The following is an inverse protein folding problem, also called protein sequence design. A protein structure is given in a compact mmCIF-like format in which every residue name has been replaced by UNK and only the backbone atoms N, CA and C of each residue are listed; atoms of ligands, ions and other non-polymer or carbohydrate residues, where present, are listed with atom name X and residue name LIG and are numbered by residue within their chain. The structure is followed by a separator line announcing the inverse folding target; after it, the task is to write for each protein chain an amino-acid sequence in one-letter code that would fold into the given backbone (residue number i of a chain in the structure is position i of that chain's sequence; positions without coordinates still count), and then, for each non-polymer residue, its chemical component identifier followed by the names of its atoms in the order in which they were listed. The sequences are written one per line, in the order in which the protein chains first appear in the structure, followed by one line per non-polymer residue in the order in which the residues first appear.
data_IF_262990752977
#
_entry.id   IF_262990752977
#
_cell.length_a   1.000
_cell.length_b   1.000
_cell.length_c   1.000
_cell.angle_alpha   90.00
_cell.angle_beta   90.00
_cell.angle_gamma   90.00
#
_symmetry.space_group_name_H-M   'P 1'
#
loop_
_entity.id
_entity.type
_entity.pdbx_description
1 polymer ?
#
# COMPACT_ATOMS: atom_id res chain seq x y z
N UNK A 1 -4.08 11.96 -5.35
CA UNK A 1 -4.94 11.85 -4.09
C UNK A 1 -5.60 10.66 -4.00
N UNK A 2 -5.12 10.07 -2.61
CA UNK A 2 -4.76 8.40 -2.79
C UNK A 2 -6.17 8.25 -1.85
N UNK A 3 -6.48 6.93 -2.15
CA UNK A 3 -7.83 6.59 -1.56
C UNK A 3 -7.73 5.36 -0.24
N UNK A 4 -7.92 5.87 1.18
CA UNK A 4 -7.73 4.84 2.16
C UNK A 4 -8.90 4.03 2.55
N UNK A 5 -8.87 2.70 2.50
CA UNK A 5 -10.46 2.33 2.38
C UNK A 5 -9.88 1.88 3.69
N UNK A 6 -10.59 2.23 4.82
CA UNK A 6 -10.24 1.67 6.63
C UNK A 6 -11.62 0.88 6.67
N UNK A 7 -11.55 -0.78 6.93
CA UNK A 7 -12.71 -1.16 6.92
C UNK A 7 -12.37 -1.69 8.16
N UNK A 8 -13.35 -1.29 9.11
CA UNK A 8 -13.42 -1.77 10.67
C UNK A 8 -14.93 -2.77 10.79
N UNK A 9 -14.55 -3.59 10.51
CA UNK A 9 -15.64 -4.81 10.83
C UNK A 9 -15.66 -5.18 12.75
N UNK A 10 -17.42 -4.91 13.06
CA UNK A 10 -17.53 -4.83 14.38
C UNK A 10 -18.32 -6.01 14.19
N UNK A 11 -17.65 -7.36 14.99
CA UNK A 11 -18.69 -8.18 15.55
C UNK A 11 -19.01 -7.67 16.72
N UNK A 12 -20.23 -8.42 16.85
CA UNK A 12 -21.60 -8.22 18.55
C UNK A 12 -20.66 -9.10 19.63
N UNK A 13 -20.72 -8.20 20.71
CA UNK A 13 -20.21 -8.80 22.34
C UNK A 13 -21.02 -9.58 22.56
N UNK A 14 -20.16 -10.88 22.83
CA UNK A 14 -20.65 -11.54 24.15
C UNK A 14 -19.80 -11.33 25.63
N UNK A 15 -20.31 -10.65 26.61
CA UNK A 15 -18.93 -10.03 27.41
C UNK A 15 -18.18 -10.48 28.18
N UNK A 16 -17.13 -10.55 28.12
CA UNK A 16 -16.15 -10.65 29.08
C UNK A 16 -14.37 -10.75 27.60
N UNK A 17 -14.88 -11.19 26.18
CA UNK A 17 -13.60 -10.80 25.38
C UNK A 17 -13.89 -10.27 24.04
N UNK A 18 -12.76 -9.07 24.41
CA UNK A 18 -13.01 -8.07 23.53
C UNK A 18 -11.83 -8.93 21.94
N UNK A 19 -12.58 -9.42 21.45
CA UNK A 19 -12.10 -9.68 20.08
C UNK A 19 -11.30 -9.17 19.62
N UNK A 20 -9.60 -9.05 19.64
CA UNK A 20 -9.37 -7.57 18.17
C UNK A 20 -9.49 -8.16 16.86
N UNK A 21 -9.93 -7.59 16.50
CA UNK A 21 -10.14 -6.97 14.60
C UNK A 21 -8.89 -6.85 13.96
N UNK A 22 -9.16 -7.88 13.27
CA UNK A 22 -8.16 -7.74 11.83
C UNK A 22 -8.19 -6.51 11.30
N UNK A 23 -6.98 -6.28 11.26
CA UNK A 23 -7.23 -4.84 10.56
C UNK A 23 -6.33 -4.42 9.34
N UNK A 24 -7.26 -4.67 8.06
CA UNK A 24 -6.11 -4.63 6.75
C UNK A 24 -6.54 -2.94 6.20
N UNK A 25 -5.27 -2.31 5.53
CA UNK A 25 -4.91 -1.36 5.01
C UNK A 25 -4.75 -1.67 2.95
N UNK A 26 -5.92 -1.36 2.94
CA UNK A 26 -5.74 -1.58 1.61
C UNK A 26 -5.28 -0.47 0.72
N UNK A 27 -4.34 -0.61 0.06
CA UNK A 27 -3.23 0.79 -0.43
C UNK A 27 -3.19 0.76 -2.32
N UNK A 28 -4.17 1.44 -2.95
CA UNK A 28 -3.73 1.69 -4.40
C UNK A 28 -2.86 2.63 -4.63
N UNK A 29 -1.78 2.57 -5.49
CA UNK A 29 -1.02 4.01 -5.80
C UNK A 29 -1.40 4.35 -6.85
N UNK A 30 -1.31 5.76 -7.25
CA UNK A 30 -1.55 6.80 -7.74
C UNK A 30 -3.36 6.45 -8.69
N UNK A 31 -4.04 5.98 -7.76
CA UNK A 31 -5.19 5.81 -7.98
C UNK A 31 -6.75 7.24 -7.82
N UNK A 32 -6.68 8.06 -9.09
CA UNK A 32 -7.61 8.97 -8.79
C UNK A 32 -8.81 9.01 -8.28
N UNK A 33 -9.86 10.07 -7.63
CA UNK A 33 -10.75 10.27 -6.98
C UNK A 33 -11.83 9.49 -7.63
N UNK A 34 -12.06 9.88 -9.52
CA UNK A 34 -12.87 9.17 -10.12
C UNK A 34 -12.51 7.87 -10.95
N UNK A 35 -11.37 7.45 -10.43
CA UNK A 35 -10.93 6.19 -11.56
C UNK A 35 -11.14 4.93 -10.96
N UNK A 36 -12.37 4.78 -10.39
CA UNK A 36 -13.46 3.84 -9.69
C UNK A 36 -14.56 4.10 -10.41
N UNK A 37 -15.88 3.10 -9.96
CA UNK A 37 -17.10 3.65 -10.49
C UNK A 37 -18.00 3.52 -9.29
N UNK A 38 -16.72 3.73 -7.49
CA UNK A 38 -17.94 4.42 -6.99
C UNK A 38 -17.88 5.98 -6.97
N UNK A 39 -18.94 6.50 -6.80
CA UNK A 39 -19.46 8.07 -6.77
C UNK A 39 -18.72 8.71 -5.14
N UNK A 40 -17.22 9.41 -5.40
CA UNK A 40 -16.70 9.73 -4.08
C UNK A 40 -16.96 11.52 -3.79
N UNK A 41 -17.41 12.04 -5.03
CA UNK A 41 -17.91 13.58 -5.06
C UNK A 41 -18.97 14.04 -4.40
N UNK A 42 -19.23 14.96 -3.62
CA UNK A 42 -20.48 15.12 -2.45
C UNK A 42 -20.86 16.24 -3.69
N UNK A 43 -22.10 16.78 -3.37
CA UNK A 43 -22.93 17.71 -3.59
C UNK A 43 -22.84 18.85 -2.50
N UNK A 44 -23.05 20.01 -2.78
CA UNK A 44 -23.27 20.81 -1.40
C UNK A 44 -24.06 20.71 0.05
N UNK A 45 -24.72 20.00 -0.64
CA UNK A 45 -25.82 18.99 0.62
C UNK A 45 -25.05 17.38 1.64
N UNK A 46 -24.53 17.33 0.83
CA UNK A 46 -23.22 16.08 1.26
C UNK A 46 -23.71 15.08 0.58
N UNK A 47 -24.46 14.41 -1.05
CA UNK A 47 -25.33 13.59 -1.32
C UNK A 47 -24.28 13.50 -2.06
N UNK A 48 -23.45 12.23 -2.57
CA UNK A 48 -22.83 11.64 -3.76
C UNK A 48 -23.47 11.97 -4.57
N UNK A 49 -22.09 12.14 -5.75
CA UNK A 49 -22.61 12.91 -6.87
C UNK A 49 -21.53 11.81 -8.09
N UNK A 50 -22.35 11.30 -9.07
CA UNK A 50 -21.67 10.30 -9.87
C UNK A 50 -20.86 11.31 -10.72
N UNK A 51 -19.49 11.29 -11.06
CA UNK A 51 -19.05 12.15 -12.21
C UNK A 51 -18.92 10.57 -13.55
N UNK A 52 -18.93 11.65 -14.63
CA UNK A 52 -18.95 11.09 -15.85
C UNK A 52 -17.58 9.68 -16.15
N UNK A 53 -16.66 10.31 -15.31
CA UNK A 53 -16.13 9.13 -15.23
C UNK A 53 -16.02 7.77 -14.47
N UNK A 54 -16.56 7.91 -13.56
CA UNK A 54 -16.83 6.87 -12.56
C UNK A 54 -17.73 5.29 -13.69
N UNK A 55 -18.16 6.01 -14.98
CA UNK A 55 -18.99 5.05 -15.92
C UNK A 55 -17.73 4.11 -16.78
N UNK A 56 -16.57 4.89 -16.96
CA UNK A 56 -15.45 3.95 -17.31
C UNK A 56 -14.70 3.01 -16.53
N UNK A 57 -14.87 2.69 -15.39
CA UNK A 57 -14.48 1.69 -14.33
C UNK A 57 -15.22 1.11 -14.02
N UNK A 58 -15.50 -0.03 -13.78
CA UNK A 58 -16.00 -1.29 -13.58
C UNK A 58 -15.45 -2.08 -12.09
N UNK A 59 -15.46 -1.66 -11.00
CA UNK A 59 -15.10 -1.67 -9.15
C UNK A 59 -15.90 -2.14 -8.68
N UNK A 60 -16.65 -3.42 -8.96
CA UNK A 60 -17.78 -3.68 -8.35
C UNK A 60 -17.42 -4.31 -6.75
N UNK A 61 -16.32 -4.58 -6.78
CA UNK A 61 -16.01 -5.06 -5.28
C UNK A 61 -15.88 -3.51 -4.18
N UNK A 62 -15.23 -2.22 -4.85
CA UNK A 62 -15.22 -1.31 -4.00
C UNK A 62 -16.35 -0.72 -3.95
N UNK A 63 -17.71 -1.03 -5.38
CA UNK A 63 -19.12 -0.45 -4.69
C UNK A 63 -19.20 -1.20 -3.57
N UNK A 64 -19.62 -2.60 -3.24
CA UNK A 64 -19.79 -3.03 -2.08
C UNK A 64 -19.07 -2.72 -0.87
N UNK A 65 -17.74 -2.65 -1.08
CA UNK A 65 -17.25 -1.78 0.36
C UNK A 65 -17.73 -0.66 0.85
N UNK A 66 -18.14 0.36 -0.46
CA UNK A 66 -18.49 1.39 0.09
C UNK A 66 -19.97 1.83 0.50
N UNK A 67 -20.65 0.87 -0.02
CA UNK A 67 -22.29 0.26 0.72
C UNK A 67 -21.70 -0.19 2.02
N UNK A 68 -21.10 -1.12 2.29
CA UNK A 68 -21.17 -1.91 3.65
C UNK A 68 -20.09 -1.03 4.19
N UNK A 69 -19.58 0.01 4.34
CA UNK A 69 -19.18 1.03 5.16
C UNK A 69 -18.75 2.15 4.69
N UNK A 70 -18.18 2.80 5.42
CA UNK A 70 -18.17 4.49 5.60
C UNK A 70 -16.82 5.29 4.26
N UNK A 71 -17.65 5.96 3.54
CA UNK A 71 -16.81 6.50 2.72
C UNK A 71 -16.75 7.71 3.41
N UNK A 72 -15.05 8.24 3.09
CA UNK A 72 -14.84 9.77 3.70
C UNK A 72 -14.67 10.73 2.20
N UNK A 73 -16.03 11.69 2.34
CA UNK A 73 -15.53 12.67 1.00
C UNK A 73 -14.61 13.28 1.02
N UNK A 74 -14.25 13.02 1.81
CA UNK A 74 -12.74 14.73 2.51
C UNK A 74 -11.44 13.93 3.55
N UNK A 75 -10.75 13.48 2.45
CA UNK A 75 -9.41 12.30 3.20
C UNK A 75 -8.40 12.93 2.42
N UNK A 76 -7.35 13.23 2.47
CA UNK A 76 -6.00 13.51 1.86
C UNK A 76 -4.71 12.79 2.60
N UNK A 77 -3.95 12.27 1.49
CA UNK A 77 -3.00 12.09 1.19
C UNK A 77 -1.74 13.25 1.28
N UNK A 78 -0.28 12.99 1.56
CA UNK A 78 0.64 13.65 1.51
C UNK A 78 0.51 13.81 -0.05
N UNK A 79 1.38 14.95 -0.58
CA UNK A 79 1.54 15.01 -2.25
C UNK A 79 1.94 14.21 -3.35
N UNK A 80 2.88 13.23 -2.35
CA UNK A 80 3.46 12.11 -3.44
C UNK A 80 3.81 10.81 -2.86
N UNK A 81 4.42 9.40 -3.16
CA UNK A 81 3.49 8.30 -2.07
C UNK A 81 5.06 8.31 -1.30
N UNK A 82 5.83 8.52 -1.13
CA UNK A 82 7.21 8.08 0.42
C UNK A 82 6.50 9.29 1.46
N UNK A 83 6.03 10.20 1.24
CA UNK A 83 5.80 11.12 2.39
C UNK A 83 4.13 10.50 3.05
N UNK A 84 3.08 10.08 1.96
CA UNK A 84 2.18 9.38 1.95
C UNK A 84 2.11 8.42 2.61
N UNK A 85 3.31 7.24 2.43
CA UNK A 85 3.50 6.14 3.23
C UNK A 85 3.81 6.17 4.15
N UNK A 86 5.01 6.96 4.35
CA UNK A 86 5.40 7.37 5.74
C UNK A 86 4.49 8.39 7.08
N UNK A 87 3.43 8.85 6.17
CA UNK A 87 2.74 9.54 7.41
C UNK A 87 1.45 8.36 7.68
N UNK A 88 1.03 7.44 6.88
CA UNK A 88 0.35 6.56 7.19
C UNK A 88 1.02 5.52 8.17
N UNK A 89 2.07 5.43 8.19
CA UNK A 89 2.91 4.33 9.33
C UNK A 89 3.09 5.06 10.49
N UNK A 90 3.36 6.74 10.25
CA UNK A 90 3.97 6.89 12.07
C UNK A 90 2.85 7.84 12.47
N UNK A 91 1.71 7.78 11.87
CA UNK A 91 0.42 8.72 12.54
C UNK A 91 1.07 10.29 12.00
N UNK A 92 2.38 10.53 11.40
CA UNK A 92 3.17 12.17 11.64
C UNK A 92 2.64 12.83 10.20
N UNK A 93 2.74 14.25 10.08
CA UNK A 93 2.71 14.90 9.21
C UNK A 93 4.08 14.99 8.12
N UNK A 94 4.04 14.83 7.32
CA UNK A 94 5.24 15.02 6.59
C UNK A 94 6.34 16.20 6.83
N UNK A 95 6.38 16.97 7.40
CA UNK A 95 7.01 18.21 8.14
C UNK A 95 7.80 17.86 9.22
N UNK A 96 6.92 16.74 10.44
CA UNK A 96 7.32 16.17 11.75
C UNK A 96 8.43 14.99 11.16
N UNK A 97 8.08 13.96 10.03
CA UNK A 97 8.57 12.64 9.58
C UNK A 97 9.71 13.22 8.68
N UNK A 98 9.83 14.64 8.03
CA UNK A 98 10.57 15.25 7.21
C UNK A 98 10.71 14.27 6.02
N UNK A 99 10.17 13.01 6.01
CA UNK A 99 10.32 12.71 4.66
C UNK A 99 8.81 13.77 3.65
N UNK A 100 9.39 14.94 2.59
CA UNK A 100 8.40 15.96 2.29
C UNK A 100 8.08 15.32 1.01
N UNK A 101 9.44 14.61 -0.02
CA UNK A 101 8.74 14.67 -1.37
C UNK A 101 9.48 12.73 -1.50
N UNK A 102 9.01 12.13 -2.91
CA UNK A 102 9.52 10.57 -2.86
C UNK A 102 10.84 10.36 -2.76
N UNK A 103 11.29 9.28 -2.67
CA UNK A 103 12.47 8.91 -2.29
C UNK A 103 13.17 8.00 -3.42
N UNK A 104 14.39 8.65 -4.16
CA UNK A 104 14.79 7.93 -5.59
C UNK A 104 15.32 6.20 -4.42
N UNK A 105 15.14 5.18 -5.33
CA UNK A 105 15.55 4.11 -5.09
C UNK A 105 16.78 4.03 -4.33
N UNK A 106 17.86 4.54 -6.09
CA UNK A 106 19.11 4.39 -5.50
C UNK A 106 20.28 5.49 -5.23
N UNK A 107 19.52 6.72 -4.62
CA UNK A 107 19.87 7.42 -3.75
C UNK A 107 19.05 8.55 -3.19
N UNK A 108 19.31 8.97 -2.40
CA UNK A 108 18.63 10.36 -1.64
C UNK A 108 18.20 10.97 -2.73
N UNK A 109 17.05 11.46 -2.67
CA UNK A 109 16.36 12.53 -3.30
C UNK A 109 17.26 14.13 -2.84
N UNK A 110 18.13 13.81 -1.92
CA UNK A 110 18.71 15.50 -1.15
C UNK A 110 19.06 16.17 -2.67
N UNK A 111 18.82 17.22 -2.89
CA UNK A 111 19.06 18.64 -3.59
C UNK A 111 19.59 19.44 -2.60
N UNK A 112 20.42 20.76 -3.76
CA UNK A 112 21.21 21.24 -2.83
C UNK A 112 20.39 22.98 -2.57
N UNK A 113 18.76 22.32 -2.38
CA UNK A 113 17.74 23.31 -2.30
C UNK A 113 16.89 22.96 -0.85
N UNK A 114 16.94 21.54 -0.34
CA UNK A 114 16.07 21.49 0.85
C UNK A 114 17.36 21.60 1.77
N UNK A 115 16.66 22.04 2.92
CA UNK A 115 17.02 22.34 4.13
C UNK A 115 17.87 20.80 4.52
N UNK A 116 19.22 21.13 4.82
CA UNK A 116 20.19 20.03 5.02
C UNK A 116 19.82 18.72 6.46
N UNK A 117 19.12 19.13 7.28
CA UNK A 117 18.23 18.00 7.89
C UNK A 117 17.30 17.63 7.91
N UNK A 118 16.76 17.73 6.55
CA UNK A 118 15.28 16.96 6.06
C UNK A 118 16.10 15.20 6.18
N UNK A 119 14.97 14.14 6.16
CA UNK A 119 15.13 12.77 6.04
C UNK A 119 14.98 12.67 4.74
N UNK A 120 15.46 12.55 4.14
CA UNK A 120 15.57 12.19 2.15
C UNK A 120 15.74 10.97 2.49
N UNK A 121 16.39 9.87 2.97
CA UNK A 121 17.08 8.91 3.30
C UNK A 121 15.07 7.56 3.41
N UNK A 122 14.64 8.31 4.07
CA UNK A 122 13.31 7.79 4.42
C UNK A 122 13.20 7.35 6.16
N UNK A 123 12.27 6.79 6.70
CA UNK A 123 12.69 6.10 8.13
C UNK A 123 13.76 5.42 8.21
N UNK A 124 13.74 5.02 9.87
CA UNK A 124 14.83 4.74 10.31
C UNK A 124 13.91 3.58 11.60
N UNK A 125 15.00 2.49 11.92
CA UNK A 125 14.13 1.96 12.74
C UNK A 125 13.89 2.62 14.03
N UNK A 126 14.61 3.48 14.47
CA UNK A 126 14.08 4.04 15.64
C UNK A 126 12.82 4.38 15.71
N UNK A 127 12.14 5.07 14.46
CA UNK A 127 10.82 6.12 14.35
C UNK A 127 9.88 4.91 15.11
N UNK A 128 8.95 5.53 16.20
CA UNK A 128 7.41 4.67 16.38
C UNK A 128 7.06 4.49 15.09
N UNK A 129 6.10 3.29 14.88
CA UNK A 129 5.46 2.88 13.59
C UNK A 129 3.81 2.09 14.09
N UNK A 130 2.75 2.44 13.29
CA UNK A 130 1.61 2.12 13.83
C UNK A 130 1.68 0.20 13.81
N UNK A 131 2.73 -0.17 12.77
CA UNK A 131 2.98 -2.00 13.00
C UNK A 131 3.73 -2.55 14.12
N UNK A 132 4.82 -1.62 14.70
CA UNK A 132 5.60 -1.83 16.10
C UNK A 132 4.53 -1.66 17.06
N UNK A 133 3.58 -0.66 17.43
CA UNK A 133 2.46 -0.41 18.48
C UNK A 133 2.11 -1.82 18.39
N UNK A 134 1.18 -2.78 17.07
CA UNK A 134 0.24 -3.16 17.20
C UNK A 134 1.07 -4.79 17.09
N UNK A 135 2.72 -5.02 17.22
CA UNK A 135 3.20 -6.09 16.73
C UNK A 135 3.30 -6.53 18.33
N UNK A 136 3.83 -5.24 19.23
CA UNK A 136 3.69 -5.06 20.43
C UNK A 136 2.34 -5.42 21.14
N UNK A 137 1.16 -5.37 20.74
CA UNK A 137 -0.17 -5.37 21.01
C UNK A 137 0.02 -7.11 20.70
N UNK A 138 0.46 -8.00 20.10
CA UNK A 138 0.21 -9.32 19.92
C UNK A 138 -0.57 -9.30 18.19
N UNK A 139 -0.41 -8.18 17.26
CA UNK A 139 -0.88 -8.89 16.13
C UNK A 139 0.24 -9.64 15.16
N UNK A 140 0.29 -9.75 14.34
CA UNK A 140 0.67 -10.53 13.58
C UNK A 140 0.91 -9.35 11.93
N UNK A 141 1.98 -8.95 11.95
CA UNK A 141 2.34 -7.38 11.08
C UNK A 141 2.40 -7.82 9.72
N UNK A 142 1.62 -7.72 8.59
CA UNK A 142 2.31 -8.21 7.21
C UNK A 142 2.38 -7.16 6.48
N UNK A 143 2.85 -7.15 5.72
CA UNK A 143 3.63 -5.43 4.64
C UNK A 143 3.72 -6.84 3.29
N UNK A 144 3.07 -6.54 1.93
CA UNK A 144 2.84 -6.62 0.90
C UNK A 144 2.49 -5.88 0.14
N UNK A 145 3.14 -5.71 -1.13
CA UNK A 145 3.42 -4.70 -1.93
C UNK A 145 4.54 -3.81 -1.85
N UNK A 146 4.08 -2.61 -3.00
CA UNK A 146 5.21 -1.08 -2.30
C UNK A 146 5.25 -1.08 -1.09
N UNK A 147 6.69 -1.01 -0.37
CA UNK A 147 7.05 -0.25 0.68
C UNK A 147 7.52 1.27 0.60
N UNK A 148 8.45 1.59 -0.54
CA UNK A 148 8.70 3.01 -0.70
C UNK A 148 9.02 3.90 0.67
N UNK A 149 9.07 2.94 1.92
CA UNK A 149 9.73 4.02 3.26
C UNK A 149 11.39 4.62 3.28
N UNK A 150 11.80 3.85 2.35
CA UNK A 150 13.29 4.44 2.45
C UNK A 150 13.80 4.25 1.14
N UNK A 151 15.20 4.87 0.90
CA UNK A 151 16.02 4.21 -0.12
C UNK A 151 16.56 2.95 -0.40
N UNK A 152 16.90 2.58 -0.75
CA UNK A 152 17.90 1.08 -0.80
C UNK A 152 19.26 1.42 -0.07
N UNK A 153 19.52 0.25 0.98
CA UNK A 153 21.05 0.38 1.60
C UNK A 153 20.26 1.32 2.73
N UNK A 154 19.26 1.54 3.18
CA UNK A 154 18.81 2.69 4.26
C UNK A 154 18.31 1.72 4.52
N UNK A 155 17.87 1.63 6.68
CA UNK A 155 16.94 0.86 7.03
C UNK A 155 15.40 0.97 6.89
N UNK A 156 14.93 1.99 6.10
CA UNK A 156 13.55 2.02 5.87
C UNK A 156 13.83 1.41 4.59
N UNK A 157 14.40 0.73 3.44
CA UNK A 157 14.47 -0.36 2.28
C UNK A 157 13.68 -1.11 3.19
N UNK A 158 13.58 -2.01 4.25
CA UNK A 158 13.14 -3.23 4.43
C UNK A 158 11.99 -2.55 5.76
N UNK A 159 10.96 -3.66 5.15
CA UNK A 159 9.95 -3.06 6.49
C UNK A 159 9.67 -3.91 7.07
N UNK A 160 10.64 -5.15 7.73
CA UNK A 160 10.94 -5.30 8.99
C UNK A 160 11.36 -4.67 10.01
N UNK A 161 11.94 -3.38 9.79
CA UNK A 161 12.86 -3.03 10.77
C UNK A 161 11.70 -1.85 11.08
N UNK A 162 10.69 -1.28 10.78
CA UNK A 162 9.73 -0.62 10.83
C UNK A 162 8.13 -1.57 11.56
N UNK A 163 8.99 -2.44 12.14
CA UNK A 163 7.67 -3.63 12.91
C UNK A 163 6.89 -4.29 12.16
N UNK A 164 6.92 -5.01 10.72
CA UNK A 164 6.28 -6.05 10.35
C UNK A 164 7.02 -7.49 10.77
N UNK A 165 6.44 -8.00 11.07
CA UNK A 165 6.73 -9.83 11.36
C UNK A 165 7.15 -10.74 9.75
N UNK A 166 7.02 -9.56 8.53
CA UNK A 166 6.60 -10.49 7.26
C UNK A 166 6.60 -9.33 6.27
N UNK A 167 7.94 -9.25 5.87
CA UNK A 167 7.79 -8.28 4.17
C UNK A 167 7.33 -9.46 2.83
N UNK A 168 6.49 -8.73 1.99
CA UNK A 168 6.93 -9.93 0.55
C UNK A 168 6.29 -8.15 -0.44
N UNK A 169 7.31 -8.52 -1.41
CA UNK A 169 7.14 -7.76 -2.46
C UNK A 169 7.72 -6.07 -2.24
N UNK A 170 8.41 -5.58 -0.71
CA UNK A 170 8.68 -4.45 -0.17
C UNK A 170 10.14 -4.48 -0.08
N UNK A 171 10.51 -2.99 -0.73
CA UNK A 171 11.55 -2.42 -0.70
C UNK A 171 11.75 -1.12 -1.30
N UNK A 172 12.97 -0.30 -1.54
CA UNK A 172 12.93 0.90 -1.47
C UNK A 172 12.71 1.20 -2.75
N UNK A 173 12.69 0.59 -3.53
CA UNK A 173 11.56 1.36 -5.14
C UNK A 173 9.99 1.55 -5.14
N UNK A 174 10.00 2.72 -5.91
CA UNK A 174 8.86 2.98 -5.52
C UNK A 174 7.83 3.07 -7.17
N UNK A 175 8.19 2.09 -7.82
CA UNK A 175 7.55 1.81 -8.62
C UNK A 175 8.14 -0.02 -9.25
N UNK A 176 7.10 -0.81 -9.89
CA UNK A 176 7.90 -1.89 -10.34
C UNK A 176 8.59 -1.40 -11.63
N UNK A 177 9.61 -2.42 -12.46
CA UNK A 177 9.82 -2.00 -13.78
C UNK A 177 8.71 -2.85 -14.71
N UNK A 178 8.02 -3.85 -14.30
CA UNK A 178 7.03 -4.18 -15.16
C UNK A 178 6.08 -4.77 -13.88
N UNK A 179 4.80 -5.01 -14.56
CA UNK A 179 3.96 -5.75 -14.06
C UNK A 179 3.38 -6.99 -14.12
N UNK A 180 4.17 -7.58 -15.43
CA UNK A 180 4.12 -8.91 -16.15
C UNK A 180 4.94 -9.78 -15.68
N UNK A 181 4.54 -11.08 -14.69
CA UNK A 181 5.53 -12.50 -14.49
C UNK A 181 6.23 -13.00 -15.75
N UNK A 182 6.35 -12.82 -16.82
CA UNK A 182 7.08 -13.37 -17.87
C UNK A 182 8.01 -12.35 -18.43
N UNK A 183 8.34 -11.43 -17.42
CA UNK A 183 9.61 -10.28 -17.26
C UNK A 183 10.01 -10.53 -16.15
N UNK A 184 9.51 -11.17 -15.00
CA UNK A 184 10.27 -11.53 -13.76
C UNK A 184 10.17 -9.90 -12.92
N UNK A 185 8.34 -8.87 -13.54
CA UNK A 185 8.61 -8.29 -13.02
C UNK A 185 9.46 -6.83 -12.98
N UNK A 186 10.52 -7.15 -13.72
CA UNK A 186 11.87 -5.77 -13.62
C UNK A 186 11.56 -4.90 -15.69
N UNK A 187 12.42 -4.03 -15.35
CA UNK A 187 12.08 -3.31 -16.65
C UNK A 187 12.05 -3.57 -17.86
N UNK A 188 13.39 -4.38 -18.13
CA UNK A 188 12.89 -5.22 -19.44
C UNK A 188 13.09 -6.90 -18.95
N UNK A 189 12.67 -7.97 -19.85
CA UNK A 189 12.66 -9.08 -19.68
C UNK A 189 14.45 -9.57 -19.60
N UNK A 190 14.39 -10.25 -17.92
CA UNK A 190 15.41 -10.96 -17.78
C UNK A 190 16.37 -9.53 -16.82
N UNK A 191 15.66 -8.09 -17.04
CA UNK A 191 16.54 -7.14 -16.26
C UNK A 191 15.89 -7.35 -15.09
N UNK A 192 16.91 -7.17 -13.90
CA UNK A 192 16.66 -6.76 -12.31
C UNK A 192 16.45 -5.61 -12.20
N UNK A 193 17.03 -4.68 -12.74
CA UNK A 193 16.65 -2.97 -12.99
C UNK A 193 14.76 -2.83 -12.17
N UNK A 194 14.81 -2.23 -11.56
CA UNK A 194 13.06 -2.19 -10.58
C UNK A 194 12.52 -3.51 -10.86
N UNK A 195 13.41 -4.69 -10.61
CA UNK A 195 12.44 -5.68 -9.87
C UNK A 195 12.02 -6.31 -8.93
N UNK A 196 10.21 -6.80 -9.02
CA UNK A 196 10.23 -6.36 -7.66
C UNK A 196 10.26 -7.53 -6.20
N UNK A 197 11.14 -7.87 -5.62
CA UNK A 197 11.50 -8.90 -5.08
C UNK A 197 10.38 -9.73 -4.43
N UNK A 198 11.07 -11.07 -3.55
CA UNK A 198 10.00 -11.95 -3.42
C UNK A 198 9.24 -12.70 -3.72
N UNK A 199 8.88 -12.64 -5.30
CA UNK A 199 7.93 -12.85 -6.18
C UNK A 199 8.58 -13.87 -7.35
N UNK A 200 9.70 -14.26 -7.04
CA UNK A 200 10.64 -15.03 -8.35
C UNK A 200 9.78 -16.49 -8.83
N UNK A 201 9.27 -17.28 -7.37
CA UNK A 201 8.04 -17.77 -8.12
C UNK A 201 6.96 -17.83 -9.07
N UNK A 202 6.75 -16.62 -9.45
CA UNK A 202 6.15 -16.36 -10.36
C UNK A 202 6.99 -15.66 -11.71
N UNK A 203 8.15 -15.72 -11.43
CA UNK A 203 9.47 -15.55 -12.38
C UNK A 203 9.05 -16.08 -14.32
N UNK A 204 8.39 -15.34 -15.49
CA UNK A 204 8.52 -16.86 -16.49
C UNK A 204 6.75 -17.27 -16.85
N UNK A 205 5.77 -16.61 -15.64
CA UNK A 205 4.37 -16.86 -16.01
C UNK A 205 3.77 -15.80 -16.42
N UNK A 206 2.51 -16.27 -16.30
CA UNK A 206 1.32 -14.75 -17.29
C UNK A 206 0.89 -14.59 -16.07
N UNK A 207 1.12 -14.68 -14.74
CA UNK A 207 0.77 -13.83 -13.62
C UNK A 207 0.96 -12.34 -13.40
N UNK A 208 0.15 -12.11 -13.24
CA UNK A 208 -0.03 -10.20 -13.18
C UNK A 208 0.12 -10.19 -11.76
N UNK A 209 1.82 -8.70 -11.48
CA UNK A 209 1.96 -8.58 -10.41
C UNK A 209 0.57 -8.25 -9.21
N UNK A 210 -0.38 -7.64 -9.32
CA UNK A 210 -1.37 -7.54 -8.49
C UNK A 210 -2.14 -8.91 -8.15
N UNK A 211 -2.15 -9.66 -9.07
CA UNK A 211 -2.38 -11.15 -8.87
C UNK A 211 -1.35 -12.09 -7.90
N UNK A 212 0.06 -11.58 -8.23
CA UNK A 212 0.69 -12.29 -7.62
C UNK A 212 0.71 -11.80 -5.84
N UNK A 213 0.60 -10.52 -5.47
CA UNK A 213 0.24 -9.54 -4.33
C UNK A 213 -0.91 -10.30 -3.60
N UNK A 214 -1.88 -10.27 -4.44
CA UNK A 214 -3.16 -11.14 -3.64
C UNK A 214 -2.92 -12.37 -3.26
N UNK A 215 -2.36 -13.58 -4.08
CA UNK A 215 -2.52 -14.68 -3.42
C UNK A 215 -1.27 -14.32 -2.57
N UNK A 216 -0.61 -13.72 -2.52
CA UNK A 216 0.59 -14.05 -1.40
C UNK A 216 -0.07 -13.44 0.04
N UNK A 217 -1.24 -12.44 -0.10
CA UNK A 217 -1.97 -11.83 1.00
C UNK A 217 -2.84 -12.88 1.72
N UNK A 218 -3.27 -13.47 0.96
CA UNK A 218 -4.51 -14.32 1.17
C UNK A 218 -3.76 -15.83 1.58
N UNK A 219 -2.56 -15.84 1.64
CA UNK A 219 -1.79 -17.32 1.78
C UNK A 219 -1.29 -16.54 3.54
N UNK A 220 -0.67 -15.61 3.76
CA UNK A 220 -0.54 -14.94 4.82
C UNK A 220 -1.39 -14.41 6.00
N UNK A 221 -2.82 -14.60 5.61
CA UNK A 221 -4.02 -13.88 6.37
C UNK A 221 -4.10 -15.23 6.44
N UNK A 222 -4.20 -16.50 5.47
CA UNK A 222 -4.93 -17.99 5.87
C UNK A 222 -4.10 -18.45 6.92
N UNK A 223 -2.20 -18.23 7.19
CA UNK A 223 -1.79 -18.43 8.41
C UNK A 223 -1.79 -17.52 9.41
N UNK A 224 -1.95 -16.13 9.28
CA UNK A 224 -2.80 -15.27 11.14
C UNK A 224 -3.40 -16.21 11.56
N UNK A 225 -4.86 -16.85 10.24
CA UNK A 225 -5.71 -17.44 10.99
C UNK A 225 -5.98 -18.55 11.98
N UNK A 226 -4.77 -19.50 10.80
CA UNK A 226 -4.58 -21.02 11.97
C UNK A 226 -3.74 -20.64 12.85
N UNK A 227 -2.88 -19.75 12.81
CA UNK A 227 -2.21 -19.03 14.52
C UNK A 227 -2.86 -18.70 15.24
N UNK A 228 -3.95 -18.27 14.74
CA UNK A 228 -5.33 -17.64 15.66
C UNK A 228 -4.83 -16.52 16.41
N UNK A 229 -3.80 -15.48 15.54
CA UNK A 229 -3.70 -14.11 15.75
C UNK A 229 -4.52 -13.39 15.01
N UNK A 230 -4.41 -12.25 15.81
CA UNK A 230 -5.19 -10.89 15.22
C UNK A 230 -4.05 -10.60 14.15
N UNK A 231 -4.34 -10.03 12.74
CA UNK A 231 -3.32 -9.54 11.92
C UNK A 231 -3.47 -7.60 11.70
N UNK A 232 -2.78 -7.37 11.28
CA UNK A 232 -2.38 -6.30 10.67
C UNK A 232 -1.87 -6.33 9.51
N UNK A 233 -2.64 -6.03 8.17
CA UNK A 233 -2.04 -6.48 6.59
C UNK A 233 -2.02 -5.03 6.07
N UNK A 234 -0.67 -4.23 5.71
CA UNK A 234 -0.66 -3.13 4.22
C UNK A 234 -0.15 -3.81 3.31
N UNK A 235 -1.88 -4.09 2.44
CA UNK A 235 -1.52 -4.56 0.92
C UNK A 235 -1.59 -3.59 0.27
N UNK A 236 -0.31 -3.08 0.14
CA UNK A 236 0.37 -1.85 -0.73
C UNK A 236 0.25 -2.06 -2.14
N UNK A 237 -0.43 -2.07 -3.25
CA UNK A 237 -0.62 -2.45 -4.28
C UNK A 237 0.43 -1.38 -5.41
N UNK A 238 1.40 -1.90 -6.12
CA UNK A 238 2.00 -1.18 -6.65
C UNK A 238 1.11 -0.50 -7.78
N UNK A 239 -0.23 -1.23 -8.49
CA UNK A 239 -1.00 -0.50 -9.21
C UNK A 239 -1.25 0.45 -8.82
N UNK A 240 -2.19 1.57 -9.49
CA UNK A 240 -2.33 1.64 -11.09
C UNK A 240 -0.75 2.77 -11.60
N UNK A 241 0.18 2.60 -10.46
CA UNK A 241 1.61 3.50 -10.76
C UNK A 241 1.64 2.95 -12.56
N UNK A 242 2.63 3.99 -12.74
CA UNK A 242 3.21 3.20 -13.97
C UNK A 242 4.56 2.38 -13.96
N UNK A 243 4.39 1.42 -14.27
CA UNK A 243 4.48 1.42 -16.04
C UNK A 243 3.01 1.13 -16.88
N UNK A 244 2.27 1.76 -17.60
CA UNK A 244 1.30 1.57 -17.39
C UNK A 244 0.49 -0.14 -18.53
N UNK A 245 0.79 -0.96 -17.73
CA UNK A 245 0.70 -2.18 -18.65
C UNK A 245 -1.02 -2.85 -18.15
N UNK A 246 -1.66 -3.19 -18.61
CA UNK A 246 -2.48 -4.53 -18.83
C UNK A 246 -3.02 -5.61 -18.77
N UNK A 247 -3.40 -6.05 -17.54
CA UNK A 247 -3.64 -7.71 -17.28
C UNK A 247 -4.43 -8.03 -18.85
N UNK A 248 -3.93 -9.23 -19.00
CA UNK A 248 -4.42 -9.73 -20.53
C UNK A 248 -5.41 -10.32 -20.61
N UNK A 249 -5.88 -10.55 -19.42
CA UNK A 249 -7.33 -11.64 -19.06
C UNK A 249 -8.63 -10.33 -19.40
N UNK A 250 -8.43 -8.85 -19.30
CA UNK A 250 -8.95 -7.54 -18.81
C UNK A 250 -9.05 -7.20 -20.20
N UNK A 251 -8.06 -7.15 -21.04
CA UNK A 251 -8.20 -6.83 -22.53
C UNK A 251 -8.59 -7.06 -23.55
N UNK A 252 -10.74 -6.68 -23.20
CA UNK A 252 -11.35 -6.76 -24.47
C UNK A 252 -11.90 -6.18 -25.70
#
# INVERSE_FOLDING_TARGET
MFLLNLLVAASGTVAGYQERPNIIVFLVDDMGLMDTSVPFLTDGSGNRVRHSLNNWYHTPNMERMAEQGICFSTFYAQSVSSPSRASLLTGQNATRHRTTNWINAESNNRTPFGPPDWNWKGLTKDIPTMPKVLQQAGYKTIHIGKAHFGCMDSEGENPLNLGFDVNIAGSGIGHPGSYYGEWGYGHIKGSKARAVPDLEKYHGTDTFLSEALTIEANREIAKAVEEKRPFYLNMAHYAVHAPFQADKRFLS
#
